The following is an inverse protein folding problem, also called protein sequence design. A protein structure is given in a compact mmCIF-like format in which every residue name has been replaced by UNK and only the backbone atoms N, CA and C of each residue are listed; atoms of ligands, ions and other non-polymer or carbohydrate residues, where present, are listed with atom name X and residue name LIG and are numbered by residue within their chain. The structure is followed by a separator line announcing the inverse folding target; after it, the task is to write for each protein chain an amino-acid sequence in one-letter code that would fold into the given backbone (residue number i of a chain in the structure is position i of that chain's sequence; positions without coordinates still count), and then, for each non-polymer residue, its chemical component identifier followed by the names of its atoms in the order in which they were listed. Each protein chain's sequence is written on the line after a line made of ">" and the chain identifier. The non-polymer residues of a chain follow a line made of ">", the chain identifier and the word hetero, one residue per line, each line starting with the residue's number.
data_IF_096847385486
#
_entry.id   IF_096847385486
#
_cell.length_a   1.000
_cell.length_b   1.000
_cell.length_c   1.000
_cell.angle_alpha   90.00
_cell.angle_beta   90.00
_cell.angle_gamma   90.00
#
_symmetry.space_group_name_H-M   'P 1'
#
loop_
_entity.id
_entity.type
_entity.pdbx_description
1 polymer ?
#
# COMPACT_ATOMS: atom_id res chain seq x y z
N UNK A 1 0.13 45.40 9.10
CA UNK A 1 -0.68 44.67 8.10
C UNK A 1 -0.64 43.02 8.88
N UNK A 2 -2.06 42.25 9.23
CA UNK A 2 -1.86 41.11 9.94
C UNK A 2 -1.80 39.92 9.00
N UNK A 3 -1.07 38.84 8.53
CA UNK A 3 -0.64 37.76 8.18
C UNK A 3 -1.16 37.17 8.92
N UNK A 4 -2.38 36.01 8.21
CA UNK A 4 -3.29 35.40 8.59
C UNK A 4 -1.91 33.46 8.22
N UNK A 5 -1.62 32.75 9.28
CA UNK A 5 -1.17 31.66 8.65
C UNK A 5 -2.31 30.65 8.88
N UNK A 6 -2.76 30.19 7.86
CA UNK A 6 -3.65 29.20 8.19
C UNK A 6 -3.02 28.00 7.41
N UNK A 7 -2.71 27.41 8.87
CA UNK A 7 -2.35 26.03 8.72
C UNK A 7 -3.22 25.11 7.96
N UNK A 8 -2.30 24.90 6.66
CA UNK A 8 -3.04 23.64 5.99
C UNK A 8 -2.25 22.00 6.19
N UNK A 9 -3.21 21.77 6.93
CA UNK A 9 -3.05 20.02 7.07
C UNK A 9 -2.77 19.55 5.81
N UNK A 10 -1.73 18.60 5.54
CA UNK A 10 -1.27 17.78 4.42
C UNK A 10 -2.83 17.04 4.22
N UNK A 11 -2.96 17.38 2.99
CA UNK A 11 -4.28 16.52 2.29
C UNK A 11 -3.87 15.29 2.18
N UNK A 12 -4.76 14.31 2.27
CA UNK A 12 -4.32 12.09 2.05
C UNK A 12 -3.82 12.63 0.29
N UNK A 13 -2.36 12.53 0.61
CA UNK A 13 -1.70 12.22 -1.46
C UNK A 13 -2.90 11.23 -2.05
N UNK A 14 -3.87 11.85 -2.79
CA UNK A 14 -4.70 11.08 -3.68
C UNK A 14 -3.51 10.56 -4.49
N UNK A 15 -3.04 9.39 -4.86
CA UNK A 15 -2.28 8.42 -5.67
C UNK A 15 -2.92 9.10 -7.43
N UNK A 16 -2.50 9.92 -7.56
CA UNK A 16 -2.13 10.82 -9.23
C UNK A 16 -1.86 9.47 -9.81
N UNK A 17 -2.74 8.75 -10.52
CA UNK A 17 -3.54 8.58 -12.16
C UNK A 17 -1.87 7.87 -12.79
N UNK A 18 -2.88 6.16 -13.08
CA UNK A 18 -2.01 5.36 -13.84
C UNK A 18 -3.13 4.17 -14.14
N UNK A 19 -4.45 3.98 -15.08
CA UNK A 19 -5.37 3.56 -15.26
C UNK A 19 -6.41 3.24 -14.94
N UNK A 20 -7.47 3.27 -15.66
CA UNK A 20 -8.97 3.24 -14.48
C UNK A 20 -9.50 2.20 -14.31
N UNK A 21 -9.01 2.07 -13.46
CA UNK A 21 -9.57 0.70 -12.50
C UNK A 21 -10.41 1.32 -10.86
N UNK A 22 -11.10 2.10 -11.80
CA UNK A 22 -12.45 2.65 -9.91
C UNK A 22 -12.68 1.64 -9.53
N UNK A 23 -12.07 0.69 -9.52
CA UNK A 23 -12.24 -0.64 -8.36
C UNK A 23 -10.97 -1.02 -7.91
N UNK A 24 -9.63 -1.00 -8.00
CA UNK A 24 -8.24 -0.89 -7.53
C UNK A 24 -8.52 0.58 -6.94
N UNK A 25 -8.79 1.50 -7.15
CA UNK A 25 -9.09 2.73 -5.58
C UNK A 25 -9.91 2.66 -5.36
N UNK A 26 -11.28 1.77 -4.99
CA UNK A 26 -12.04 1.52 -4.55
C UNK A 26 -11.73 0.70 -3.48
N UNK A 27 -10.73 -0.35 -3.67
CA UNK A 27 -10.16 -1.37 -2.41
C UNK A 27 -9.01 -1.00 -1.49
N UNK A 28 -8.09 0.22 -2.60
CA UNK A 28 -7.09 0.98 -1.75
C UNK A 28 -7.81 1.70 -0.99
N UNK A 29 -8.68 2.64 -1.26
CA UNK A 29 -9.11 3.72 -0.27
C UNK A 29 -10.60 3.31 0.73
N UNK A 30 -10.69 1.79 0.67
CA UNK A 30 -11.42 1.25 1.86
C UNK A 30 -11.00 1.35 3.10
N UNK A 31 -12.04 1.76 4.13
CA UNK A 31 -11.61 2.20 5.31
C UNK A 31 -10.90 1.00 6.41
N UNK A 32 -10.54 0.04 5.90
CA UNK A 32 -9.87 -1.02 6.27
C UNK A 32 -7.77 -0.40 6.40
N UNK A 33 -7.55 -0.66 8.10
CA UNK A 33 -6.10 -0.24 8.57
C UNK A 33 -4.84 -0.86 7.08
N UNK A 34 -4.97 -2.59 6.84
CA UNK A 34 -4.08 -2.72 5.83
C UNK A 34 -4.53 -2.29 3.94
N UNK A 35 -5.52 -1.43 3.52
CA UNK A 35 -5.55 -0.73 2.92
C UNK A 35 -5.38 0.90 3.17
N UNK A 36 -5.60 0.90 4.25
CA UNK A 36 -4.62 2.39 4.64
C UNK A 36 -3.10 2.23 4.65
N UNK A 37 -2.50 1.11 5.34
CA UNK A 37 -1.21 0.57 5.32
C UNK A 37 -0.64 0.90 3.93
N UNK A 38 -1.27 0.13 3.30
CA UNK A 38 -1.07 -0.09 1.50
C UNK A 38 -0.73 1.20 0.81
N UNK A 39 -1.65 1.96 1.07
CA UNK A 39 -1.76 3.18 0.64
C UNK A 39 -0.49 4.52 1.47
N UNK A 40 -0.09 4.32 2.45
CA UNK A 40 0.89 5.15 2.71
C UNK A 40 1.72 4.50 2.46
N UNK A 41 2.56 3.22 2.27
CA UNK A 41 3.78 2.84 1.82
C UNK A 41 3.90 3.14 0.08
N UNK A 42 2.92 3.04 -0.82
CA UNK A 42 2.31 3.30 -2.18
C UNK A 42 2.94 4.92 -2.28
N UNK A 43 2.38 5.39 -1.30
CA UNK A 43 2.39 6.64 -1.51
C UNK A 43 4.04 7.28 -0.95
N UNK A 44 4.73 6.70 -0.33
CA UNK A 44 5.68 6.97 0.19
C UNK A 44 6.07 7.95 1.48
N UNK A 45 5.25 7.99 2.09
CA UNK A 45 4.59 8.53 3.57
C UNK A 45 5.39 7.56 4.85
N UNK A 46 6.01 6.18 5.00
CA UNK A 46 6.28 5.03 5.51
C UNK A 46 6.77 4.25 5.02
N UNK A 47 7.78 3.88 5.33
CA UNK A 47 7.88 2.16 4.79
C UNK A 47 7.36 1.28 5.03
N UNK A 48 7.30 -0.22 4.24
CA UNK A 48 6.88 -1.05 4.73
C UNK A 48 6.62 -1.42 5.99
N UNK A 49 8.03 -1.68 6.69
CA UNK A 49 8.21 -1.63 8.37
C UNK A 49 7.87 -1.53 8.73
N UNK A 50 7.84 0.16 8.68
CA UNK A 50 6.76 1.36 9.58
C UNK A 50 5.07 0.83 9.39
N UNK A 51 4.96 0.72 8.37
CA UNK A 51 3.40 0.21 7.85
C UNK A 51 2.63 -1.20 8.38
N UNK A 52 3.43 -1.73 9.18
CA UNK A 52 2.77 -3.28 10.01
C UNK A 52 2.64 -2.78 11.32
N UNK A 53 3.47 -2.23 11.71
CA UNK A 53 3.24 -1.89 13.25
C UNK A 53 1.52 -1.43 13.74
N UNK A 54 1.36 -1.60 15.15
CA UNK A 54 0.46 -1.56 15.17
C UNK A 54 -1.17 -2.26 14.25
N UNK A 55 -0.62 -2.95 13.37
CA UNK A 55 -1.43 -3.82 12.76
C UNK A 55 -1.75 -5.56 12.87
N UNK A 56 -2.64 -5.92 12.77
CA UNK A 56 -3.37 -6.99 13.08
C UNK A 56 -2.50 -8.36 12.32
N UNK A 57 -2.00 -9.50 12.64
CA UNK A 57 -1.35 -10.13 12.45
C UNK A 57 -1.64 -10.64 10.99
N UNK A 58 -3.20 -10.54 10.32
CA UNK A 58 -3.24 -10.35 8.72
C UNK A 58 -3.29 -9.42 8.21
N UNK A 59 -3.14 -8.15 9.03
CA UNK A 59 -2.79 -7.15 8.24
C UNK A 59 -1.58 -7.09 7.73
N UNK A 60 -1.02 -7.71 8.77
CA UNK A 60 0.54 -7.33 8.68
C UNK A 60 0.67 -8.67 7.36
N UNK A 61 0.83 -9.66 7.58
CA UNK A 61 0.59 -10.24 6.33
C UNK A 61 0.11 -9.75 4.76
N UNK A 62 -1.05 -9.23 5.03
CA UNK A 62 -1.52 -8.70 3.41
C UNK A 62 -0.50 -7.38 2.91
N UNK A 63 0.13 -6.38 4.17
CA UNK A 63 0.87 -5.22 3.23
C UNK A 63 2.49 -5.99 3.31
N UNK A 64 3.12 -7.59 3.74
CA UNK A 64 3.95 -7.96 3.33
C UNK A 64 3.84 -8.42 2.14
N UNK A 65 2.74 -8.94 2.03
CA UNK A 65 2.45 -9.74 0.24
C UNK A 65 2.77 -8.74 -0.92
N UNK A 66 1.45 -7.46 -0.39
CA UNK A 66 1.07 -6.75 -1.49
C UNK A 66 2.90 -6.04 -1.54
N UNK A 67 3.98 -5.97 -1.24
CA UNK A 67 5.02 -5.72 -1.21
C UNK A 67 6.00 -6.53 -1.22
N UNK A 68 6.18 -7.89 -1.45
CA UNK A 68 6.94 -8.76 -1.98
C UNK A 68 7.58 -9.17 -0.52
N UNK A 69 7.80 -8.74 0.58
CA UNK A 69 8.74 -8.49 1.79
C UNK A 69 8.44 -9.91 2.71
N UNK A 70 8.77 -10.85 2.80
CA UNK A 70 9.26 -12.04 3.18
C UNK A 70 9.74 -11.94 4.83
N UNK A 71 10.73 -10.64 4.89
CA UNK A 71 11.02 -10.45 6.06
C UNK A 71 10.33 -9.84 6.71
N UNK A 72 9.14 -9.14 6.47
CA UNK A 72 8.18 -8.72 7.16
C UNK A 72 7.14 -9.46 7.48
N UNK A 73 7.14 -10.85 6.72
CA UNK A 73 5.88 -11.88 7.44
C UNK A 73 6.09 -11.87 9.08
N UNK A 74 5.19 -12.12 10.15
CA UNK A 74 4.65 -12.57 10.96
C UNK A 74 6.00 -13.55 11.42
N UNK A 75 7.00 -13.87 12.69
CA UNK A 75 7.28 -14.84 12.65
C UNK A 75 6.86 -16.39 12.90
N UNK A 76 5.52 -16.13 12.95
CA UNK A 76 4.71 -17.15 13.11
C UNK A 76 3.90 -18.20 11.86
N UNK A 77 4.55 -17.16 10.49
CA UNK A 77 4.03 -17.21 9.42
C UNK A 77 4.95 -16.99 8.17
N UNK A 78 6.17 -17.60 8.40
CA UNK A 78 6.79 -17.30 7.46
C UNK A 78 7.24 -17.93 5.85
N UNK A 79 5.89 -18.48 5.75
CA UNK A 79 5.32 -18.92 4.17
C UNK A 79 4.62 -18.10 3.65
N UNK A 80 4.81 -17.39 2.10
CA UNK A 80 4.00 -16.75 1.43
C UNK A 80 2.68 -17.84 1.15
N UNK A 81 2.89 -18.87 0.70
CA UNK A 81 2.08 -19.59 0.20
C UNK A 81 0.44 -19.85 1.08
N UNK A 82 1.47 -20.30 2.69
CA UNK A 82 0.42 -20.45 3.02
C UNK A 82 -0.17 -19.21 4.44
N UNK A 83 0.29 -17.72 4.12
CA UNK A 83 0.06 -16.60 4.53
C UNK A 83 -1.57 -16.27 3.49
N UNK A 84 -1.29 -16.34 2.22
CA UNK A 84 -1.63 -16.34 0.97
C UNK A 84 -3.19 -16.95 1.22
N UNK A 85 -3.02 -17.86 1.33
CA UNK A 85 -4.46 -19.24 1.48
C UNK A 85 -4.86 -18.14 2.98
N UNK A 86 -4.45 -17.73 3.95
CA UNK A 86 -5.42 -17.26 4.82
C UNK A 86 -5.93 -15.85 5.18
N UNK A 87 -5.85 -14.93 3.79
CA UNK A 87 -6.83 -13.92 3.07
C UNK A 87 -7.75 -14.26 2.80
N UNK A 88 -8.86 -13.36 3.15
CA UNK A 88 -10.11 -13.47 2.46
C UNK A 88 -9.89 -12.57 1.04
N UNK A 89 -10.77 -12.96 0.30
CA UNK A 89 -11.28 -12.82 -1.15
C UNK A 89 -10.41 -10.85 -1.39
N UNK A 90 -11.09 -9.94 -0.43
CA UNK A 90 -10.87 -8.81 -0.32
C UNK A 90 -9.45 -8.35 -0.38
N UNK A 91 -8.73 -9.18 0.65
CA UNK A 91 -7.53 -8.90 1.22
C UNK A 91 -6.43 -9.76 0.06
N UNK A 92 -6.60 -10.77 -0.35
CA UNK A 92 -6.01 -10.93 -1.58
C UNK A 92 -6.68 -9.85 -3.18
N UNK A 93 -7.66 -9.24 -3.27
CA UNK A 93 -7.57 -7.91 -4.28
C UNK A 93 -6.94 -7.27 -3.73
N UNK A 94 -6.74 -6.65 -2.49
CA UNK A 94 -5.86 -6.00 -1.93
C UNK A 94 -4.67 -5.75 -2.46
N UNK A 95 -3.79 -7.02 -2.17
CA UNK A 95 -2.22 -7.89 -2.45
C UNK A 95 -2.30 -7.26 -3.93
N UNK A 96 -3.28 -7.84 -4.78
CA UNK A 96 -2.66 -7.74 -6.29
C UNK A 96 -3.25 -6.02 -6.70
N UNK A 97 -3.80 -5.73 -6.28
CA UNK A 97 -4.25 -3.71 -6.72
C UNK A 97 -2.67 -3.28 -5.97
N UNK A 98 -2.23 -3.34 -4.69
CA UNK A 98 -1.27 -2.66 -4.02
C UNK A 98 0.23 -3.05 -5.09
N UNK A 99 0.18 -4.57 -4.79
CA UNK A 99 1.67 -5.35 -5.48
C UNK A 99 1.90 -4.34 -7.57
N UNK A 100 0.34 -4.16 -8.31
CA UNK A 100 0.45 -3.43 -9.39
C UNK A 100 0.74 -2.38 -9.29
N UNK A 101 0.33 -1.48 -8.43
CA UNK A 101 0.46 -0.37 -8.52
C UNK A 101 1.78 -0.08 -7.52
N UNK A 102 2.65 -0.58 -6.87
CA UNK A 102 3.80 -0.70 -6.63
C UNK A 102 4.99 -0.60 -8.03
N UNK A 103 4.39 -1.63 -8.88
CA UNK A 103 5.06 -2.49 -10.32
C UNK A 103 5.10 -0.65 -11.01
N UNK A 104 3.76 -0.15 -11.30
CA UNK A 104 4.13 1.02 -12.36
C UNK A 104 4.75 2.24 -11.45
N UNK A 105 4.59 2.53 -10.17
CA UNK A 105 5.43 3.17 -9.55
C UNK A 105 6.97 3.42 -9.92
N UNK A 106 7.41 2.21 -9.98
CA UNK A 106 8.59 1.55 -10.33
C UNK A 106 9.21 1.95 -11.70
N UNK A 107 8.15 2.15 -12.72
CA UNK A 107 8.24 2.00 -14.18
C UNK A 107 8.49 3.70 -14.49
N UNK A 108 9.66 4.53 -14.05
CA UNK A 108 9.92 5.46 -14.22
C UNK A 108 10.42 5.04 -15.69
N UNK A 109 9.95 5.60 -16.85
CA UNK A 109 10.55 5.40 -18.26
C UNK A 109 11.76 5.21 -18.59
N UNK A 110 12.22 4.23 -18.96
CA UNK A 110 13.52 3.81 -19.35
C UNK A 110 13.71 5.63 -19.87
N UNK A 111 14.83 6.18 -19.81
CA UNK A 111 15.25 7.56 -20.27
C UNK A 111 15.59 7.35 -21.87
N UNK A 112 14.69 7.84 -22.54
CA UNK A 112 14.23 7.58 -24.32
C UNK A 112 15.92 8.59 -24.53
N UNK A 113 16.34 8.30 -24.65
CA UNK A 113 17.94 8.40 -25.14
C UNK A 113 18.72 7.52 -25.18
N UNK A 114 19.17 6.92 -26.55
CA UNK A 114 19.59 7.60 -27.03
C UNK A 114 19.46 6.50 -28.80
#
# INVERSE_FOLDING_TARGET
>A
MTENYTTTAPTPTTLKTGLGDSEAQAVLNGPEKDASACRMVLSGEVTPDEARFGLSTTQAITVALAFGREDLLPASHRDFRACWRRLDNRQRSLVDVAARAKWKSNYESPPVGW
#
